data_IF_688067470369
#
_entry.id   IF_688067470369
#
_cell.length_a   1.000
_cell.length_b   1.000
_cell.length_c   1.000
_cell.angle_alpha   90.00
_cell.angle_beta   90.00
_cell.angle_gamma   90.00
#
_symmetry.space_group_name_H-M   'P 1'
#
loop_
_entity.id
_entity.type
_entity.pdbx_description
1 polymer ?
#
# COMPACT_ATOMS: atom_id res chain seq x y z
N UNK A 1 -49.79 -21.85 -35.28
CA UNK A 1 -48.74 -22.51 -34.09
C UNK A 1 -47.46 -22.20 -33.65
N UNK A 2 -48.01 -21.01 -32.46
CA UNK A 2 -47.22 -19.83 -31.65
C UNK A 2 -46.47 -21.02 -30.55
N UNK A 3 -45.76 -21.08 -30.30
CA UNK A 3 -45.21 -21.45 -29.05
C UNK A 3 -44.33 -20.20 -28.36
N UNK A 4 -45.51 -20.05 -27.22
CA UNK A 4 -44.59 -19.24 -26.25
C UNK A 4 -43.82 -19.93 -25.59
N UNK A 5 -42.99 -18.91 -25.42
CA UNK A 5 -41.28 -19.06 -24.11
C UNK A 5 -41.93 -18.33 -23.03
N UNK A 6 -41.83 -20.02 -21.91
CA UNK A 6 -41.54 -19.40 -19.97
C UNK A 6 -40.96 -19.08 -19.93
N UNK A 7 -40.15 -17.81 -19.62
CA UNK A 7 -38.95 -17.45 -18.96
C UNK A 7 -39.00 -17.97 -17.43
N UNK A 8 -38.13 -18.25 -16.66
CA UNK A 8 -37.96 -18.34 -15.82
C UNK A 8 -37.93 -16.75 -14.81
N UNK A 9 -38.59 -17.09 -13.76
CA UNK A 9 -38.49 -15.59 -12.72
C UNK A 9 -37.08 -15.97 -12.34
N UNK A 10 -36.63 -14.25 -12.23
CA UNK A 10 -35.21 -14.21 -11.40
C UNK A 10 -35.45 -14.65 -9.85
N UNK A 11 -34.49 -15.53 -9.41
CA UNK A 11 -34.40 -15.68 -7.59
C UNK A 11 -33.61 -14.33 -6.99
N UNK A 12 -34.28 -13.40 -6.55
CA UNK A 12 -33.99 -12.86 -5.46
C UNK A 12 -32.57 -12.79 -4.59
N UNK A 13 -31.77 -12.46 -4.69
CA UNK A 13 -30.19 -12.65 -4.15
C UNK A 13 -29.97 -12.78 -2.15
N UNK A 14 -31.13 -12.46 -1.75
CA UNK A 14 -30.99 -12.37 -0.22
C UNK A 14 -31.49 -13.18 0.63
N UNK A 15 -31.43 -14.14 -0.21
CA UNK A 15 -31.05 -16.17 0.88
C UNK A 15 -29.71 -16.32 0.49
N UNK A 16 -28.88 -15.88 0.33
CA UNK A 16 -27.24 -16.20 0.20
C UNK A 16 -26.14 -15.35 1.73
N UNK A 17 -26.89 -14.68 2.36
CA UNK A 17 -26.71 -14.19 3.54
C UNK A 17 -26.77 -15.11 4.66
N UNK A 18 -27.84 -15.67 4.89
CA UNK A 18 -28.18 -16.54 5.97
C UNK A 18 -27.55 -17.80 6.46
N UNK A 19 -26.63 -17.68 5.79
CA UNK A 19 -25.14 -19.52 5.58
C UNK A 19 -23.88 -18.80 6.57
N UNK A 20 -23.75 -17.67 6.87
CA UNK A 20 -22.76 -17.32 7.67
C UNK A 20 -22.55 -16.79 9.15
N UNK A 21 -24.00 -17.39 9.95
CA UNK A 21 -23.87 -16.99 11.03
C UNK A 21 -23.07 -18.01 12.09
N UNK A 22 -22.66 -18.97 11.57
CA UNK A 22 -21.74 -20.20 12.33
C UNK A 22 -20.41 -20.31 12.36
N UNK A 23 -19.71 -18.92 11.55
CA UNK A 23 -17.99 -19.33 11.83
C UNK A 23 -17.33 -18.41 12.98
N UNK A 24 -17.99 -17.75 13.44
CA UNK A 24 -17.35 -16.71 14.50
C UNK A 24 -17.12 -17.55 16.21
N UNK A 25 -17.51 -18.52 16.06
CA UNK A 25 -17.36 -19.50 17.58
C UNK A 25 -16.78 -19.91 17.63
N UNK A 26 -15.41 -20.37 16.83
CA UNK A 26 -14.27 -21.08 16.93
C UNK A 26 -13.63 -20.67 17.77
N UNK A 27 -13.64 -19.28 17.68
CA UNK A 27 -11.82 -17.95 18.44
C UNK A 27 -11.80 -18.97 19.82
N UNK A 28 -11.02 -19.90 19.64
CA UNK A 28 -10.24 -20.49 20.99
C UNK A 28 -9.89 -19.24 21.42
N UNK A 29 -10.20 -19.10 22.98
CA UNK A 29 -9.43 -18.18 23.61
C UNK A 29 -7.89 -18.25 23.46
N UNK A 30 -7.43 -17.18 22.95
CA UNK A 30 -5.69 -17.36 22.50
C UNK A 30 -5.18 -17.40 23.93
N UNK A 31 -3.64 -18.37 23.74
CA UNK A 31 -3.09 -18.37 25.04
C UNK A 31 -1.98 -17.02 24.92
N UNK A 32 -1.77 -16.23 26.29
CA UNK A 32 -0.97 -15.09 26.55
C UNK A 32 0.70 -15.75 26.53
N UNK A 33 1.45 -15.25 25.56
CA UNK A 33 2.96 -15.02 26.09
C UNK A 33 3.52 -15.42 27.61
N UNK A 34 4.07 -16.07 28.10
CA UNK A 34 4.75 -15.73 29.19
C UNK A 34 5.52 -14.86 29.85
N UNK A 35 6.44 -14.52 28.92
CA UNK A 35 7.12 -13.44 29.29
C UNK A 35 6.81 -12.31 28.45
N UNK A 36 6.32 -12.15 28.19
CA UNK A 36 6.13 -10.18 27.84
C UNK A 36 4.10 -10.22 27.57
N UNK A 37 3.70 -11.33 28.03
CA UNK A 37 2.15 -11.65 27.99
C UNK A 37 1.41 -10.87 26.64
N UNK A 38 1.78 -10.54 25.48
CA UNK A 38 1.30 -10.79 24.46
C UNK A 38 0.16 -11.44 24.25
N UNK A 39 -1.12 -11.24 23.11
CA UNK A 39 -1.40 -11.94 22.47
C UNK A 39 -0.67 -13.31 21.78
N UNK A 40 -1.09 -14.72 21.40
CA UNK A 40 -0.68 -15.47 20.53
C UNK A 40 -1.76 -16.41 20.05
N UNK A 41 -1.74 -16.50 18.86
CA UNK A 41 -2.86 -17.42 18.37
C UNK A 41 -3.20 -18.83 18.76
N UNK A 42 -3.96 -19.47 18.65
CA UNK A 42 -3.92 -20.51 19.47
C UNK A 42 -2.76 -21.84 18.48
N UNK A 43 -2.24 -22.84 18.97
CA UNK A 43 -1.15 -23.59 17.96
C UNK A 43 0.00 -22.75 17.72
N UNK A 44 0.33 -21.53 18.39
CA UNK A 44 1.65 -20.60 18.25
C UNK A 44 2.64 -21.31 18.69
N UNK A 45 3.83 -21.94 18.65
CA UNK A 45 4.92 -22.11 18.49
C UNK A 45 5.93 -20.83 18.82
N UNK A 46 5.44 -20.01 18.25
CA UNK A 46 6.38 -18.82 18.49
C UNK A 46 6.24 -17.25 19.14
N UNK A 47 6.39 -17.09 19.74
CA UNK A 47 6.07 -15.42 19.88
C UNK A 47 6.21 -14.36 19.59
N UNK A 48 5.39 -13.56 18.51
CA UNK A 48 5.89 -12.90 17.36
C UNK A 48 6.58 -11.43 17.74
N UNK A 49 5.98 -11.09 18.99
CA UNK A 49 6.25 -9.81 19.43
C UNK A 49 7.35 -9.58 20.62
N UNK A 50 8.08 -11.30 21.42
CA UNK A 50 9.37 -10.76 21.89
C UNK A 50 10.46 -12.14 21.54
N UNK A 51 9.90 -13.14 20.77
CA UNK A 51 10.45 -13.88 19.80
C UNK A 51 11.07 -15.28 20.87
N UNK A 52 9.98 -15.30 21.87
CA UNK A 52 10.16 -16.59 22.15
C UNK A 52 9.63 -17.90 21.59
N UNK A 53 10.26 -18.89 22.11
CA UNK A 53 9.76 -20.29 20.93
C UNK A 53 9.09 -20.99 22.55
N UNK A 54 8.17 -21.21 22.13
CA UNK A 54 7.02 -21.75 23.07
C UNK A 54 7.50 -23.01 23.18
N UNK A 55 8.07 -23.85 22.58
CA UNK A 55 8.07 -25.30 22.70
C UNK A 55 9.72 -25.51 23.31
N UNK A 56 10.52 -24.73 22.98
CA UNK A 56 11.76 -24.63 24.00
C UNK A 56 12.23 -23.52 24.96
N UNK A 57 11.47 -22.96 24.79
CA UNK A 57 11.66 -21.92 26.15
C UNK A 57 12.61 -20.82 26.06
N UNK A 58 13.36 -20.97 24.98
CA UNK A 58 14.65 -20.10 24.25
C UNK A 58 14.40 -19.33 23.41
N UNK A 59 14.59 -17.87 23.72
CA UNK A 59 14.74 -16.51 22.37
C UNK A 59 15.28 -16.71 21.59
N UNK A 60 14.90 -16.73 20.72
CA UNK A 60 15.54 -16.58 19.49
C UNK A 60 16.29 -15.55 19.34
N UNK A 61 18.30 -15.61 19.00
CA UNK A 61 18.92 -14.29 19.30
C UNK A 61 18.66 -13.78 17.91
N UNK A 62 17.61 -13.31 17.45
CA UNK A 62 17.55 -12.53 16.07
C UNK A 62 18.76 -11.61 16.47
N UNK A 63 19.43 -11.75 15.78
CA UNK A 63 20.77 -10.65 15.71
C UNK A 63 20.28 -9.86 13.99
N UNK A 64 19.61 -8.72 14.20
CA UNK A 64 19.53 -8.12 13.34
C UNK A 64 20.92 -7.27 12.97
N UNK A 65 21.37 -7.73 12.10
CA UNK A 65 22.24 -7.25 11.68
C UNK A 65 21.73 -6.26 10.76
N UNK A 66 21.24 -5.11 11.23
CA UNK A 66 20.89 -3.54 10.76
C UNK A 66 22.30 -3.47 9.81
N UNK A 67 21.96 -3.95 8.92
CA UNK A 67 22.96 -3.69 7.55
C UNK A 67 23.10 -2.00 7.25
N UNK A 68 24.04 -1.56 8.01
CA UNK A 68 24.07 0.11 7.88
C UNK A 68 24.24 0.61 6.40
N UNK A 69 23.47 1.27 5.52
CA UNK A 69 23.06 1.61 4.60
C UNK A 69 24.40 2.48 4.38
N UNK A 70 25.15 2.55 3.48
CA UNK A 70 26.29 2.68 2.97
C UNK A 70 26.08 4.34 3.23
N UNK A 71 26.27 4.86 3.87
CA UNK A 71 27.14 6.66 4.30
C UNK A 71 27.48 6.90 2.90
N UNK A 72 26.70 7.43 2.07
CA UNK A 72 27.70 8.15 1.14
C UNK A 72 28.42 9.40 1.26
N UNK A 73 29.73 9.40 1.36
CA UNK A 73 30.73 10.21 1.30
C UNK A 73 30.36 11.65 0.90
N UNK A 74 29.64 12.67 1.17
CA UNK A 74 29.37 13.95 0.97
C UNK A 74 30.39 14.39 0.16
N UNK A 75 30.74 15.24 -1.04
CA UNK A 75 32.26 15.57 -1.90
C UNK A 75 32.56 16.55 -0.79
N UNK A 76 33.77 16.90 -0.72
CA UNK A 76 34.83 17.46 -0.18
C UNK A 76 34.66 18.97 -0.64
N UNK A 77 34.11 19.82 -0.09
CA UNK A 77 34.10 21.66 -0.92
C UNK A 77 35.61 21.92 -0.46
N UNK A 78 35.86 22.58 -1.63
CA UNK A 78 37.11 23.15 -1.86
C UNK A 78 37.82 24.40 -0.67
N UNK A 79 38.84 24.59 -0.50
CA UNK A 79 39.21 25.18 0.39
C UNK A 79 39.28 26.64 -0.38
N UNK A 80 38.33 27.83 0.45
CA UNK A 80 38.50 29.33 0.49
C UNK A 80 39.53 29.55 0.86
N UNK A 81 41.31 30.12 0.32
CA UNK A 81 41.58 31.17 0.83
C UNK A 81 41.71 31.91 1.93
N UNK A 82 42.25 32.06 3.44
CA UNK A 82 42.35 32.94 4.49
C UNK A 82 42.78 34.19 3.37
N UNK A 83 42.37 35.32 4.54
CA UNK A 83 42.79 36.81 4.04
C UNK A 83 41.88 37.71 5.07
N UNK A 84 43.39 38.43 6.11
CA UNK A 84 43.45 39.81 6.58
C UNK A 84 42.55 39.22 8.12
N UNK A 85 43.29 39.49 9.14
CA UNK A 85 43.50 39.84 10.53
C UNK A 85 42.81 41.56 10.33
N UNK A 86 41.98 41.52 10.81
CA UNK A 86 41.97 43.06 10.55
C UNK A 86 41.77 43.42 12.54
N UNK A 87 42.67 43.45 13.65
CA UNK A 87 42.49 43.36 14.56
C UNK A 87 41.79 45.23 14.91
N UNK A 88 40.43 45.04 15.23
CA UNK A 88 39.62 46.17 15.77
C UNK A 88 39.13 45.79 17.21
N UNK A 89 39.91 45.64 18.17
CA UNK A 89 39.20 45.75 19.34
C UNK A 89 37.76 46.48 20.42
N UNK A 90 36.96 45.73 19.68
CA UNK A 90 35.67 46.70 19.86
C UNK A 90 34.96 45.31 21.23
N UNK A 91 35.60 45.93 22.24
CA UNK A 91 35.20 45.45 23.40
C UNK A 91 33.42 45.08 23.12
N UNK A 92 33.58 43.47 23.33
CA UNK A 92 32.13 42.79 24.13
C UNK A 92 31.36 43.41 25.06
N UNK A 93 30.64 44.43 24.80
CA UNK A 93 29.24 44.26 25.70
C UNK A 93 27.80 43.83 24.77
N UNK A 94 27.96 42.42 24.44
CA UNK A 94 26.68 41.69 24.44
C UNK A 94 26.66 41.56 25.73
N UNK A 95 25.42 41.71 26.04
CA UNK A 95 24.84 41.36 27.26
C UNK A 95 24.35 39.79 27.55
N UNK A 96 25.04 39.17 28.73
CA UNK A 96 25.90 38.01 28.94
C UNK A 96 24.41 36.91 28.45
N UNK A 97 23.28 37.32 28.27
CA UNK A 97 22.09 36.44 27.42
C UNK A 97 21.94 35.94 26.54
N UNK A 98 22.47 37.26 25.36
CA UNK A 98 21.96 36.76 23.90
C UNK A 98 22.44 35.43 23.73
N UNK A 99 23.28 34.81 23.70
CA UNK A 99 23.78 33.86 23.00
C UNK A 99 22.29 32.49 23.71
N UNK A 100 21.73 32.39 24.62
CA UNK A 100 20.64 31.79 25.13
C UNK A 100 19.08 32.44 24.87
N UNK A 101 18.78 33.37 24.29
CA UNK A 101 17.98 33.95 23.25
C UNK A 101 18.09 33.50 22.17
N UNK A 102 19.58 33.69 21.14
CA UNK A 102 19.69 32.90 20.34
C UNK A 102 19.39 31.91 20.27
N UNK A 103 19.77 30.98 21.06
CA UNK A 103 19.41 29.74 20.93
C UNK A 103 17.69 29.05 21.26
N UNK A 104 16.91 29.47 21.93
CA UNK A 104 15.35 29.35 21.89
C UNK A 104 15.06 29.39 21.04
N UNK A 105 15.39 30.52 20.04
CA UNK A 105 14.76 31.12 18.61
C UNK A 105 14.84 30.22 17.93
N UNK A 106 16.25 29.49 17.63
CA UNK A 106 16.24 28.51 16.84
C UNK A 106 16.07 26.72 17.38
N UNK A 107 15.95 26.47 18.44
CA UNK A 107 14.60 26.15 19.19
C UNK A 107 13.25 25.86 18.86
N UNK A 108 12.44 26.92 18.88
CA UNK A 108 11.55 27.46 18.37
C UNK A 108 10.79 26.99 17.00
N UNK A 109 11.89 27.69 16.40
CA UNK A 109 11.64 27.52 14.99
C UNK A 109 11.73 25.83 14.38
N UNK A 110 12.43 25.09 15.27
CA UNK A 110 12.74 23.67 15.14
C UNK A 110 11.30 22.97 15.35
N UNK A 111 10.67 23.23 16.33
CA UNK A 111 9.69 22.69 16.72
C UNK A 111 8.40 22.53 16.30
N UNK A 112 8.56 24.42 15.31
CA UNK A 112 6.92 24.21 14.92
C UNK A 112 7.37 23.82 13.54
N UNK A 113 8.24 23.75 12.81
CA UNK A 113 8.91 22.65 11.32
C UNK A 113 8.54 21.62 11.96
N UNK A 114 8.87 20.77 12.55
CA UNK A 114 8.11 19.77 13.46
C UNK A 114 6.76 19.27 13.24
N UNK A 115 6.16 20.52 13.89
CA UNK A 115 4.82 20.34 14.18
C UNK A 115 3.88 20.52 12.80
N UNK A 116 4.64 21.34 12.02
CA UNK A 116 4.17 21.55 10.59
C UNK A 116 4.40 20.10 10.00
N UNK A 117 5.20 19.77 10.22
CA UNK A 117 5.45 18.77 9.08
C UNK A 117 4.66 17.68 9.67
N UNK A 118 4.75 17.07 10.54
CA UNK A 118 3.68 16.21 11.51
C UNK A 118 1.90 16.47 10.68
N UNK A 119 1.61 17.80 10.84
CA UNK A 119 0.64 18.46 10.16
C UNK A 119 0.18 18.10 9.04
N UNK A 120 0.66 18.44 8.03
CA UNK A 120 0.68 18.07 6.46
C UNK A 120 0.72 16.56 6.50
N UNK A 121 1.79 15.53 7.07
CA UNK A 121 1.61 14.38 6.87
C UNK A 121 0.40 13.72 7.50
N UNK A 122 0.01 14.44 9.00
CA UNK A 122 -1.23 13.83 9.29
C UNK A 122 -2.29 13.75 8.60
N UNK A 123 -2.91 15.32 7.96
CA UNK A 123 -3.58 15.65 7.08
C UNK A 123 -3.58 14.37 5.77
N UNK A 124 -2.16 13.75 5.34
CA UNK A 124 -2.67 13.03 4.15
C UNK A 124 -3.35 11.67 4.77
N UNK A 125 -4.63 12.27 4.12
CA UNK A 125 -5.17 10.48 4.23
C UNK A 125 -5.27 10.17 2.84
N UNK A 126 -4.57 8.89 2.81
CA UNK A 126 -4.33 7.65 1.60
C UNK A 126 -5.70 7.63 1.05
N UNK A 127 -6.71 7.30 2.31
CA UNK A 127 -7.99 6.57 1.62
C UNK A 127 -8.37 7.45 0.76
N UNK A 128 -8.68 8.76 1.41
CA UNK A 128 -9.52 10.20 0.73
C UNK A 128 -8.37 10.35 -0.96
N UNK A 129 -7.55 10.52 -1.09
CA UNK A 129 -7.10 10.48 -2.10
C UNK A 129 -6.64 9.17 -3.15
N UNK A 130 -6.97 8.23 -2.69
CA UNK A 130 -7.32 7.10 -3.33
C UNK A 130 -9.18 7.23 -4.19
N UNK A 131 -9.47 7.47 -3.00
CA UNK A 131 -11.26 7.85 -3.63
C UNK A 131 -11.22 8.92 -4.30
N UNK A 132 -10.59 9.65 -4.29
CA UNK A 132 -10.73 11.11 -5.41
C UNK A 132 -10.37 10.79 -6.57
N UNK A 133 -9.12 9.82 -6.70
CA UNK A 133 -8.60 9.58 -7.99
C UNK A 133 -9.50 8.54 -8.69
N UNK A 134 -10.26 7.74 -7.77
CA UNK A 134 -11.46 6.82 -8.53
C UNK A 134 -12.32 7.48 -8.47
N UNK A 135 -13.04 8.55 -8.02
CA UNK A 135 -14.13 8.80 -8.38
C UNK A 135 -13.85 9.75 -9.94
N UNK A 136 -12.47 9.84 -10.33
CA UNK A 136 -12.69 10.58 -11.70
C UNK A 136 -12.60 9.73 -12.84
N UNK A 137 -12.63 8.45 -12.58
CA UNK A 137 -12.77 7.11 -13.76
C UNK A 137 -14.27 7.12 -13.96
N UNK A 138 -14.21 6.84 -14.95
CA UNK A 138 -15.49 6.50 -15.65
C UNK A 138 -15.56 4.88 -16.96
N UNK A 139 -16.85 4.76 -16.64
CA UNK A 139 -17.13 3.61 -17.70
C UNK A 139 -16.61 3.90 -18.92
N UNK A 140 -16.23 2.94 -19.86
CA UNK A 140 -15.66 3.36 -21.14
C UNK A 140 -14.43 4.38 -21.21
N UNK A 141 -13.69 4.62 -20.06
CA UNK A 141 -12.38 4.78 -20.30
C UNK A 141 -10.92 4.19 -20.67
N UNK A 142 -10.20 4.54 -21.86
CA UNK A 142 -9.14 3.26 -22.12
C UNK A 142 -8.62 3.27 -20.79
N UNK A 143 -7.26 2.54 -21.21
CA UNK A 143 -6.22 1.66 -19.93
C UNK A 143 -5.31 3.01 -19.75
N UNK A 144 -4.81 3.72 -21.08
CA UNK A 144 -3.96 4.86 -20.90
C UNK A 144 -4.58 6.07 -19.73
N UNK A 145 -5.97 6.36 -20.30
CA UNK A 145 -6.46 7.11 -19.74
C UNK A 145 -6.83 7.20 -17.83
N UNK A 146 -6.89 5.92 -17.63
CA UNK A 146 -6.74 4.85 -16.49
C UNK A 146 -5.55 5.59 -15.86
N UNK A 147 -4.55 5.43 -15.94
CA UNK A 147 -3.11 5.39 -15.80
C UNK A 147 -2.76 6.93 -15.76
N UNK A 148 -3.44 7.76 -16.58
CA UNK A 148 -3.11 8.93 -16.79
C UNK A 148 -3.82 9.85 -15.56
N UNK A 149 -4.53 9.13 -14.87
CA UNK A 149 -5.32 9.75 -13.56
C UNK A 149 -4.98 8.83 -12.32
N UNK A 150 -4.41 8.11 -12.17
CA UNK A 150 -4.45 7.24 -11.39
C UNK A 150 -3.03 6.85 -11.25
N UNK A 151 -2.16 6.57 -12.26
CA UNK A 151 -0.39 6.60 -12.18
C UNK A 151 -0.26 4.85 -12.96
N UNK A 152 1.16 4.33 -12.65
CA UNK A 152 1.09 3.04 -13.01
C UNK A 152 0.49 2.30 -11.82
N UNK A 153 -0.15 0.72 -12.60
CA UNK A 153 -0.82 -0.21 -11.84
C UNK A 153 0.42 -0.42 -11.13
N UNK A 154 -0.09 -1.27 -9.87
CA UNK A 154 1.28 -1.78 -9.28
C UNK A 154 1.45 -3.83 -10.22
N UNK A 155 -0.03 -4.25 -10.32
CA UNK A 155 -0.36 -5.38 -10.55
C UNK A 155 -0.95 -5.31 -11.76
N UNK A 156 -1.05 -6.20 -12.98
CA UNK A 156 -1.86 -6.28 -14.16
C UNK A 156 -2.83 -7.84 -14.37
N UNK A 157 -3.66 -8.39 -14.13
CA UNK A 157 -4.50 -9.66 -14.60
C UNK A 157 -4.91 -9.24 -15.76
N UNK A 158 -5.09 -10.73 -16.26
CA UNK A 158 -5.86 -10.77 -17.81
C UNK A 158 -6.28 -12.07 -17.31
N UNK A 159 -7.62 -12.42 -17.90
CA UNK A 159 -8.82 -13.02 -17.34
C UNK A 159 -8.40 -14.34 -18.53
N UNK A 160 -7.67 -15.66 -17.81
CA UNK A 160 -7.13 -16.48 -19.17
C UNK A 160 -8.69 -17.33 -19.67
N UNK A 161 -7.76 -17.53 -21.11
CA UNK A 161 -9.31 -17.95 -22.33
C UNK A 161 -9.25 -19.51 -22.17
N UNK A 162 -8.69 -20.45 -21.43
CA UNK A 162 -8.79 -21.88 -21.52
C UNK A 162 -8.35 -22.47 -22.73
N UNK A 163 -7.79 -21.75 -24.03
CA UNK A 163 -7.56 -21.91 -25.14
C UNK A 163 -5.65 -21.65 -25.20
N UNK A 164 -5.42 -22.39 -26.07
CA UNK A 164 -3.80 -21.56 -26.90
C UNK A 164 -3.09 -21.95 -25.63
N UNK A 165 -2.33 -20.96 -25.47
CA UNK A 165 -1.06 -21.20 -24.11
C UNK A 165 -1.94 -20.73 -22.72
N UNK A 166 -3.29 -20.34 -23.01
CA UNK A 166 -3.97 -20.59 -21.76
C UNK A 166 -4.28 -21.90 -20.78
N UNK A 167 -4.09 -22.57 -22.13
CA UNK A 167 -4.84 -24.39 -22.10
C UNK A 167 -4.87 -25.06 -20.63
N UNK A 168 -3.53 -24.51 -19.88
CA UNK A 168 -3.22 -24.81 -18.42
C UNK A 168 -4.02 -24.15 -17.16
N UNK A 169 -4.71 -23.31 -17.45
CA UNK A 169 -5.51 -22.32 -16.63
C UNK A 169 -6.66 -22.52 -16.93
N UNK A 170 -7.67 -22.67 -15.56
CA UNK A 170 -9.28 -22.26 -15.84
C UNK A 170 -9.85 -21.26 -16.52
N UNK A 171 -11.16 -21.65 -17.98
CA UNK A 171 -11.40 -19.76 -18.35
C UNK A 171 -11.90 -19.42 -17.31
N UNK A 172 -11.32 -18.02 -17.38
CA UNK A 172 -11.77 -16.67 -16.28
C UNK A 172 -11.22 -16.73 -15.14
N UNK A 173 -9.76 -17.50 -15.40
CA UNK A 173 -8.65 -17.41 -14.63
C UNK A 173 -7.91 -16.44 -14.14
N UNK A 174 -7.53 -15.90 -13.41
CA UNK A 174 -7.11 -14.29 -13.11
C UNK A 174 -4.98 -14.92 -13.32
N UNK A 175 -4.07 -14.69 -14.80
CA UNK A 175 -3.45 -14.73 -15.24
C UNK A 175 -2.55 -13.21 -14.98
N UNK A 176 -1.53 -13.49 -14.03
CA UNK A 176 -0.40 -12.43 -14.19
C UNK A 176 0.29 -11.87 -15.41
N UNK A 177 -0.23 -10.41 -15.89
CA UNK A 177 0.49 -9.80 -16.76
C UNK A 177 1.75 -8.75 -16.69
N UNK A 178 2.46 -8.40 -17.27
CA UNK A 178 3.39 -7.37 -16.88
C UNK A 178 2.48 -6.14 -17.75
N UNK A 179 3.07 -5.41 -17.55
CA UNK A 179 2.52 -4.14 -18.03
C UNK A 179 2.86 -3.21 -18.86
N UNK A 180 2.04 -2.82 -19.66
CA UNK A 180 2.64 -1.61 -20.76
C UNK A 180 2.11 -0.90 -21.66
N UNK A 181 2.55 0.64 -21.51
CA UNK A 181 1.87 1.36 -22.51
C UNK A 181 1.06 1.14 -23.31
N UNK A 182 1.20 0.41 -24.03
CA UNK A 182 0.45 0.07 -24.99
C UNK A 182 -0.55 -1.71 -25.04
N UNK A 183 -0.89 -1.67 -23.46
CA UNK A 183 -1.64 -3.37 -22.87
C UNK A 183 -2.33 -3.86 -24.16
N UNK A 184 -3.32 -2.92 -24.50
CA UNK A 184 -4.41 -3.48 -25.59
C UNK A 184 -3.47 -3.85 -27.26
N UNK A 185 -2.55 -3.39 -27.42
CA UNK A 185 -1.93 -4.01 -28.35
C UNK A 185 -0.85 -5.34 -28.01
N UNK A 186 -0.30 -5.15 -27.22
CA UNK A 186 0.63 -5.64 -26.57
C UNK A 186 -0.37 -7.18 -25.86
N UNK A 187 -1.37 -7.47 -25.62
CA UNK A 187 -2.10 -8.53 -25.55
C UNK A 187 -3.32 -8.56 -26.19
N UNK A 188 -3.63 -8.33 -27.09
CA UNK A 188 -4.73 -8.10 -28.16
C UNK A 188 -5.15 -9.32 -28.04
N UNK A 189 -4.75 -10.68 -28.37
CA UNK A 189 -5.39 -11.75 -28.76
C UNK A 189 -5.92 -12.85 -27.38
N UNK A 190 -5.36 -11.91 -26.11
CA UNK A 190 -5.09 -12.86 -24.94
C UNK A 190 -6.11 -12.22 -23.67
N UNK A 191 -6.82 -11.10 -24.38
CA UNK A 191 -7.45 -10.22 -23.42
C UNK A 191 -8.89 -10.07 -23.64
N UNK A 192 -9.72 -11.13 -24.50
CA UNK A 192 -11.08 -11.57 -25.12
C UNK A 192 -12.23 -11.34 -23.91
N UNK A 193 -11.48 -12.24 -22.77
CA UNK A 193 -12.36 -11.87 -21.75
C UNK A 193 -12.20 -11.10 -20.94
N UNK A 194 -11.33 -10.01 -21.01
CA UNK A 194 -11.35 -8.60 -20.23
C UNK A 194 -9.91 -8.78 -19.25
N UNK A 195 -9.57 -7.75 -18.69
CA UNK A 195 -8.13 -7.81 -17.49
C UNK A 195 -9.03 -6.64 -16.49
N UNK A 196 -8.03 -6.70 -15.73
CA UNK A 196 -7.96 -5.22 -14.53
C UNK A 196 -6.94 -4.87 -14.19
N UNK A 197 -6.63 -3.74 -13.66
CA UNK A 197 -5.69 -3.10 -12.71
C UNK A 197 -5.61 -2.91 -11.67
N UNK A 198 -4.54 -3.47 -10.97
CA UNK A 198 -4.51 -3.60 -9.59
C UNK A 198 -3.77 -2.33 -8.89
N UNK A 199 -4.27 -1.40 -8.25
CA UNK A 199 -3.96 0.26 -7.34
C UNK A 199 -4.21 -0.57 -5.87
N UNK A 200 -2.98 0.06 -5.20
CA UNK A 200 -2.91 -0.14 -3.42
C UNK A 200 -2.91 1.83 -3.67
N UNK A 201 -3.86 2.40 -2.78
CA UNK A 201 -3.56 3.75 -2.73
C UNK A 201 -3.17 3.42 -0.88
N UNK A 202 -3.74 2.76 -0.27
CA UNK A 202 -3.62 2.33 1.16
C UNK A 202 -3.19 1.16 1.44
N UNK A 203 -2.86 0.69 2.62
CA UNK A 203 -2.66 -0.46 3.25
C UNK A 203 -4.01 -1.48 3.41
N UNK A 204 -5.07 -0.53 3.83
CA UNK A 204 -6.39 -1.20 3.92
C UNK A 204 -6.77 -2.23 2.47
N UNK A 205 -6.54 -1.56 1.62
CA UNK A 205 -7.07 -2.76 0.29
C UNK A 205 -6.82 -2.30 -0.82
N UNK A 206 -7.15 -3.62 -2.05
CA UNK A 206 -6.72 -3.32 -3.27
C UNK A 206 -7.54 -2.76 -4.13
N UNK A 207 -7.56 -2.09 -5.11
CA UNK A 207 -8.96 -1.40 -5.77
C UNK A 207 -8.25 -2.39 -7.44
N UNK A 208 -9.35 -2.89 -7.46
CA UNK A 208 -9.61 -3.27 -8.78
C UNK A 208 -10.31 -2.73 -9.64
N UNK A 209 -9.49 -2.28 -11.05
CA UNK A 209 -10.24 -1.74 -12.81
C UNK A 209 -10.48 -2.78 -13.07
N UNK A 210 -11.55 -2.77 -13.75
CA UNK A 210 -11.75 -3.84 -14.39
C UNK A 210 -12.06 -2.99 -15.90
N UNK A 211 -11.78 -4.02 -16.80
CA UNK A 211 -11.78 -3.77 -18.59
C UNK A 211 -12.60 -5.00 -19.39
N UNK A 212 -12.92 -4.20 -20.27
CA UNK A 212 -13.57 -5.43 -21.25
C UNK A 212 -12.39 -5.73 -22.24
N UNK A 213 -12.50 -6.61 -23.36
CA UNK A 213 -11.82 -7.13 -24.29
C UNK A 213 -11.21 -6.15 -25.25
N UNK A 214 -12.19 -5.26 -25.61
CA UNK A 214 -11.41 -3.96 -26.30
C UNK A 214 -10.72 -2.97 -25.76
N UNK A 215 -10.71 -3.21 -23.97
CA UNK A 215 -9.82 -2.36 -23.48
C UNK A 215 -10.52 -1.27 -22.46
N UNK A 216 -11.84 -1.29 -23.34
CA UNK A 216 -12.69 -0.17 -22.12
C UNK A 216 -13.12 -0.83 -20.75
N UNK A 217 -13.00 0.48 -20.00
CA UNK A 217 -13.47 0.68 -18.33
C UNK A 217 -14.79 -0.13 -18.12
N UNK A 218 -14.53 -0.94 -17.59
CA UNK A 218 -16.27 -1.60 -17.14
C UNK A 218 -16.62 -0.79 -15.68
N UNK A 219 -15.53 -0.20 -14.91
CA UNK A 219 -15.47 0.29 -13.41
C UNK A 219 -14.60 -0.29 -12.49
N UNK A 220 -14.63 -0.52 -11.19
CA UNK A 220 -13.78 -0.56 -10.36
C UNK A 220 -14.79 -1.40 -8.81
N UNK A 221 -13.78 -1.90 -8.40
CA UNK A 221 -14.01 -2.50 -7.09
C UNK A 221 -13.14 -2.65 -5.80
N UNK A 222 -13.32 -2.22 -4.62
CA UNK A 222 -12.66 -2.45 -3.44
C UNK A 222 -12.86 -3.73 -3.30
N UNK A 223 -11.83 -4.14 -2.92
CA UNK A 223 -11.21 -5.64 -2.52
C UNK A 223 -10.41 -5.44 -0.71
N UNK A 224 -11.27 -5.74 -0.03
CA UNK A 224 -10.78 -5.59 1.26
C UNK A 224 -9.80 -6.24 2.06
N UNK A 225 -8.65 -6.45 2.40
CA UNK A 225 -7.83 -7.11 2.05
C UNK A 225 -7.48 -8.15 3.63
N UNK A 226 -8.95 -8.88 3.68
CA UNK A 226 -8.97 -9.70 4.53
C UNK A 226 -8.35 -10.83 5.75
N UNK A 227 -6.62 -10.85 4.26
CA UNK A 227 -5.90 -11.86 4.61
C UNK A 227 -4.30 -11.87 4.77
N UNK A 228 -4.21 -10.26 5.16
CA UNK A 228 -3.08 -9.75 6.21
C UNK A 228 -2.95 -9.59 7.29
N UNK A 229 -2.79 -10.62 7.77
CA UNK A 229 -2.40 -10.76 9.34
C UNK A 229 -0.78 -10.91 9.66
#
# INVERSE_FOLDING_TARGET
MSTASDHPAAATGDDLLAGLEGLAEGATAGTTCPQCRGFLPSGAVLCTSCGLNLQSGQRLATAVQVSAAPVRKAAEPAPKAVRGKVLGDQRDRTPANWGLFGKAIVAAAIVAGIVYCYYEFSSYDPKAQGNAMLAQLKPGMTPKQVVDICGKPREVFRLATGRGLDAQYALGEPVKAEYSDDFTTAYKDRIALGFFFVYRFTPAGDHHVLFDGSGAMLGHIEIPNIFRE
#
